data_IF_418000810902
#
_entry.id   IF_418000810902
#
_cell.length_a   1.000
_cell.length_b   1.000
_cell.length_c   1.000
_cell.angle_alpha   90.00
_cell.angle_beta   90.00
_cell.angle_gamma   90.00
#
_symmetry.space_group_name_H-M   'P 1'
#
loop_
_entity.id
_entity.type
_entity.pdbx_description
1 polymer ?
#
# COMPACT_ATOMS: atom_id res chain seq x y z
N UNK A 1 13.82 -5.05 16.85
CA UNK A 1 13.49 -6.57 16.19
C UNK A 1 11.93 -6.64 16.99
N UNK A 2 11.30 -5.77 17.41
CA UNK A 2 9.87 -6.52 18.17
C UNK A 2 8.80 -6.07 17.55
N UNK A 3 8.68 -5.45 16.74
CA UNK A 3 7.31 -4.94 15.89
C UNK A 3 7.05 -6.15 14.79
N UNK A 4 7.32 -6.76 14.33
CA UNK A 4 7.31 -7.85 13.16
C UNK A 4 6.79 -9.40 14.34
N UNK A 5 7.45 -9.64 15.56
CA UNK A 5 6.78 -10.82 16.08
C UNK A 5 5.63 -10.57 16.70
N UNK A 6 5.54 -9.87 17.00
CA UNK A 6 4.23 -8.87 17.49
C UNK A 6 3.20 -8.92 17.05
N UNK A 7 3.39 -8.39 15.76
CA UNK A 7 2.36 -8.18 14.54
C UNK A 7 1.72 -9.72 14.56
N UNK A 8 3.23 -10.60 14.08
CA UNK A 8 2.57 -11.77 13.51
C UNK A 8 1.89 -12.77 14.92
N UNK A 9 2.36 -12.61 16.21
CA UNK A 9 1.77 -13.19 17.28
C UNK A 9 0.26 -12.48 17.37
N UNK A 10 0.23 -11.49 16.94
CA UNK A 10 -1.52 -10.27 17.14
C UNK A 10 -2.52 -11.06 16.31
N UNK A 11 -1.67 -10.88 15.36
CA UNK A 11 -2.35 -11.60 13.91
C UNK A 11 -2.91 -13.42 14.11
N UNK A 12 -2.12 -14.10 14.89
CA UNK A 12 -2.12 -15.65 14.41
C UNK A 12 -3.62 -15.70 15.79
N UNK A 13 -3.76 -14.74 16.77
CA UNK A 13 -4.65 -14.52 17.67
C UNK A 13 -6.24 -14.39 17.04
N UNK A 14 -6.06 -13.40 16.15
CA UNK A 14 -6.91 -12.88 15.78
C UNK A 14 -8.07 -13.54 14.39
N UNK A 15 -6.61 -14.29 13.39
CA UNK A 15 -6.71 -14.88 12.20
C UNK A 15 -8.29 -15.38 11.74
N UNK A 16 -8.90 -16.14 12.78
CA UNK A 16 -10.08 -16.99 12.16
C UNK A 16 -11.24 -16.43 12.91
N UNK A 17 -11.04 -15.48 13.30
CA UNK A 17 -11.87 -14.10 13.80
C UNK A 17 -12.48 -13.47 12.88
N UNK A 18 -11.63 -12.85 11.91
CA UNK A 18 -11.68 -11.73 11.18
C UNK A 18 -12.15 -12.23 9.52
N UNK A 19 -12.70 -11.17 9.11
CA UNK A 19 -13.26 -11.94 7.80
C UNK A 19 -11.97 -12.46 6.58
N UNK A 20 -12.32 -13.76 5.92
CA UNK A 20 -11.40 -14.01 5.04
C UNK A 20 -10.67 -13.12 3.88
N UNK A 21 -11.47 -12.43 3.64
CA UNK A 21 -10.52 -11.31 2.75
C UNK A 21 -9.54 -10.00 3.33
N UNK A 22 -9.73 -9.96 4.81
CA UNK A 22 -9.03 -9.49 5.35
C UNK A 22 -7.74 -10.29 5.75
N UNK A 23 -8.40 -11.59 6.45
CA UNK A 23 -7.27 -12.59 6.76
C UNK A 23 -6.22 -12.56 5.62
N UNK A 24 -6.72 -12.83 3.92
CA UNK A 24 -5.91 -13.40 3.18
C UNK A 24 -4.90 -11.95 3.02
N UNK A 25 -5.28 -11.03 2.94
CA UNK A 25 -4.70 -9.84 2.68
C UNK A 25 -3.73 -8.97 4.03
N UNK A 26 -3.86 -9.45 4.96
CA UNK A 26 -2.81 -9.29 6.23
C UNK A 26 -1.85 -10.21 6.06
N UNK A 27 -2.29 -11.99 6.20
CA UNK A 27 -1.29 -12.50 5.93
C UNK A 27 -0.56 -12.37 5.03
N UNK A 28 -0.73 -12.17 3.88
CA UNK A 28 0.07 -11.36 2.62
C UNK A 28 1.29 -10.68 3.06
N UNK A 29 0.62 -9.76 3.51
CA UNK A 29 1.21 -8.23 4.44
C UNK A 29 2.75 -8.75 4.88
N UNK A 30 2.26 -9.80 5.75
CA UNK A 30 3.39 -10.08 6.94
C UNK A 30 3.89 -10.91 6.33
N UNK A 31 3.90 -11.63 5.19
CA UNK A 31 4.86 -12.69 5.02
C UNK A 31 5.59 -11.99 3.69
N UNK A 32 5.53 -10.40 3.15
CA UNK A 32 6.40 -9.62 2.20
C UNK A 32 7.36 -9.21 3.72
N UNK A 33 6.38 -8.29 4.58
CA UNK A 33 7.04 -7.70 5.71
C UNK A 33 8.23 -8.88 6.25
N UNK A 34 8.26 -9.87 6.17
CA UNK A 34 9.23 -10.78 6.64
C UNK A 34 10.25 -10.81 5.58
N UNK A 35 9.89 -10.94 4.67
CA UNK A 35 10.91 -10.84 2.91
C UNK A 35 11.56 -9.88 3.20
N UNK A 36 10.81 -8.28 3.39
CA UNK A 36 11.74 -7.00 3.59
C UNK A 36 12.81 -7.05 4.76
N UNK A 37 12.31 -7.80 5.82
CA UNK A 37 13.31 -7.65 6.89
C UNK A 37 14.51 -9.13 6.76
N UNK A 38 14.10 -9.68 6.01
CA UNK A 38 15.29 -10.95 5.46
C UNK A 38 16.28 -10.40 4.51
N UNK A 39 15.60 -9.13 3.49
CA UNK A 39 16.58 -8.49 2.45
C UNK A 39 17.26 -7.41 3.11
N UNK A 40 17.54 -7.06 4.46
CA UNK A 40 18.29 -6.09 4.84
C UNK A 40 19.16 -5.44 3.97
N UNK A 41 20.37 -6.45 3.28
CA UNK A 41 21.52 -5.90 2.23
C UNK A 41 21.28 -5.53 0.87
N UNK A 42 19.37 -5.97 0.80
CA UNK A 42 19.28 -5.74 -0.83
C UNK A 42 18.42 -4.58 -0.61
N UNK A 43 18.57 -3.64 -0.73
CA UNK A 43 17.86 -2.25 -0.72
C UNK A 43 16.32 -2.36 -1.57
N UNK A 44 16.94 -2.85 -3.00
CA UNK A 44 15.70 -2.73 -3.70
C UNK A 44 14.83 -3.59 -3.60
N UNK A 45 15.29 -5.35 -3.40
CA UNK A 45 14.26 -6.12 -2.75
C UNK A 45 13.44 -6.02 -1.42
N UNK A 46 14.32 -4.98 -0.66
CA UNK A 46 13.49 -4.41 0.52
C UNK A 46 12.63 -3.77 0.37
N UNK A 47 12.82 -2.40 -0.75
CA UNK A 47 11.81 -1.82 -0.85
C UNK A 47 10.79 -2.32 -1.92
N UNK A 48 11.05 -3.31 -2.99
CA UNK A 48 9.71 -3.83 -3.67
C UNK A 48 8.78 -5.32 -2.36
N UNK A 49 10.08 -5.64 -1.90
CA UNK A 49 9.24 -6.14 -0.51
C UNK A 49 7.87 -5.28 0.20
N UNK A 50 8.45 -4.00 0.72
CA UNK A 50 7.55 -3.06 1.63
C UNK A 50 6.44 -2.74 0.56
N UNK A 51 6.53 -2.21 -0.36
CA UNK A 51 5.68 -1.60 -1.13
C UNK A 51 4.36 -3.26 -1.72
N UNK A 52 5.16 -4.50 -1.64
CA UNK A 52 4.02 -5.13 -2.27
C UNK A 52 3.41 -6.10 -0.63
N UNK A 53 4.44 -5.36 0.67
CA UNK A 53 3.20 -5.93 1.46
C UNK A 53 2.23 -4.80 2.38
N UNK A 54 2.28 -3.48 1.60
CA UNK A 54 1.68 -2.26 1.93
C UNK A 54 0.68 -2.61 1.03
N UNK A 55 0.87 -2.69 -0.53
CA UNK A 55 -0.40 -3.51 -1.42
C UNK A 55 -1.13 -4.25 -0.67
N UNK A 56 -0.64 -5.06 0.05
CA UNK A 56 -1.38 -6.61 0.35
C UNK A 56 -2.63 -6.64 1.42
N UNK A 57 -1.89 -4.77 2.07
CA UNK A 57 -2.97 -4.83 3.57
C UNK A 57 -4.02 -3.26 2.73
N UNK A 58 -3.14 -2.60 2.01
CA UNK A 58 -3.89 -1.65 1.39
C UNK A 58 -5.07 -1.58 0.57
N UNK A 59 -4.81 -2.62 -0.42
CA UNK A 59 -5.94 -3.52 -1.78
C UNK A 59 -6.89 -3.86 -1.14
N UNK A 60 -8.45 -2.82 -0.99
CA UNK A 60 -9.15 -3.13 -0.58
C UNK A 60 -10.21 -3.89 -2.12
N UNK A 61 -10.89 -4.77 -1.99
CA UNK A 61 -11.90 -4.59 -3.05
C UNK A 61 -12.57 -3.27 -3.59
N UNK A 62 -11.54 -2.46 -3.70
CA UNK A 62 -12.68 -1.65 -4.19
C UNK A 62 -13.17 -1.69 -5.45
N UNK A 63 -14.47 -1.82 -5.61
CA UNK A 63 -15.34 -1.62 -6.34
C UNK A 63 -15.66 0.21 -6.29
N UNK A 64 -14.67 0.91 -6.17
CA UNK A 64 -14.67 2.22 -6.20
C UNK A 64 -14.31 2.74 -7.62
N UNK A 65 -15.00 3.11 -8.60
CA UNK A 65 -15.15 4.03 -9.59
C UNK A 65 -14.20 5.23 -9.73
N UNK A 66 -13.33 5.06 -8.60
CA UNK A 66 -12.16 6.30 -8.27
C UNK A 66 -10.97 5.64 -9.04
N UNK A 67 -10.16 6.67 -8.82
CA UNK A 67 -8.59 6.78 -9.66
C UNK A 67 -7.66 5.93 -8.05
N UNK A 68 -6.46 5.55 -8.75
CA UNK A 68 -5.84 4.42 -7.38
C UNK A 68 -5.00 5.38 -6.61
N UNK A 69 -4.68 7.08 -6.86
CA UNK A 69 -4.42 8.09 -6.19
C UNK A 69 -5.24 8.32 -5.24
N UNK A 70 -6.65 8.47 -5.75
CA UNK A 70 -7.65 8.86 -4.34
C UNK A 70 -8.05 8.07 -3.31
N UNK A 71 -7.80 6.64 -3.93
CA UNK A 71 -7.75 5.47 -3.08
C UNK A 71 -6.61 5.37 -2.12
N UNK A 72 -5.20 5.58 -2.88
CA UNK A 72 -4.22 5.61 -2.13
C UNK A 72 -4.60 6.95 -0.35
N UNK A 73 -4.46 8.07 -1.02
CA UNK A 73 -5.14 8.95 -0.01
C UNK A 73 -5.81 8.69 1.37
N UNK A 74 -6.89 8.43 0.71
CA UNK A 74 -8.23 8.18 1.15
C UNK A 74 -7.31 6.35 2.39
N UNK A 75 -6.78 5.75 1.99
CA UNK A 75 -6.46 4.50 2.73
C UNK A 75 -5.39 5.29 3.67
N UNK A 76 -4.77 6.17 3.40
CA UNK A 76 -3.54 7.06 4.14
C UNK A 76 -4.34 7.87 5.48
N UNK A 77 -5.05 8.47 4.50
CA UNK A 77 -5.73 9.35 5.58
C UNK A 77 -6.77 8.74 7.28
N UNK A 78 -7.39 7.31 6.53
CA UNK A 78 -8.07 6.18 7.13
C UNK A 78 -7.29 5.96 8.84
N UNK A 79 -5.78 5.63 7.86
CA UNK A 79 -4.76 5.05 9.33
C UNK A 79 -4.46 5.94 9.62
N UNK A 80 -4.27 7.17 9.68
CA UNK A 80 -3.59 8.43 10.27
C UNK A 80 -4.27 9.02 11.26
N UNK A 81 -5.79 8.25 11.03
CA UNK A 81 -6.85 8.49 12.21
C UNK A 81 -6.56 7.81 13.14
N UNK A 82 -6.55 6.38 12.71
CA UNK A 82 -6.56 5.19 13.78
C UNK A 82 -4.96 4.71 14.33
N UNK A 83 -4.24 5.50 13.66
CA UNK A 83 -2.55 5.02 14.55
C UNK A 83 -2.27 6.01 15.23
N UNK A 84 -2.84 7.46 15.44
CA UNK A 84 -2.60 8.35 16.61
C UNK A 84 -1.07 8.98 15.87
N UNK A 85 -0.61 10.16 16.70
CA UNK A 85 -0.05 11.25 16.72
C UNK A 85 1.51 10.39 15.65
N UNK A 86 1.55 9.08 15.79
CA UNK A 86 2.94 8.68 15.36
C UNK A 86 3.22 8.49 13.77
N UNK A 87 2.02 7.93 13.25
CA UNK A 87 1.77 7.60 11.81
C UNK A 87 1.25 9.29 11.39
N UNK A 88 0.80 10.14 11.55
CA UNK A 88 0.78 11.32 11.33
C UNK A 88 1.57 11.85 11.38
N UNK A 89 2.91 12.25 12.03
CA UNK A 89 4.27 13.24 12.01
C UNK A 89 4.44 12.33 10.88
N UNK A 90 5.19 11.22 10.99
CA UNK A 90 5.71 10.26 10.15
C UNK A 90 5.28 10.89 8.32
N UNK A 91 3.63 10.87 8.11
CA UNK A 91 2.90 11.45 6.80
C UNK A 91 3.13 12.51 6.85
N UNK A 92 3.02 13.43 7.64
CA UNK A 92 2.78 14.84 7.12
C UNK A 92 3.55 15.42 7.53
N UNK A 93 4.71 15.45 8.06
CA UNK A 93 5.65 16.54 8.94
C UNK A 93 6.87 16.01 7.86
N UNK A 94 7.52 14.52 8.44
CA UNK A 94 8.74 13.86 7.91
C UNK A 94 9.17 13.38 6.97
N UNK A 95 7.82 13.32 5.77
CA UNK A 95 7.78 12.99 4.61
C UNK A 95 6.61 12.71 3.59
N UNK A 96 6.37 14.23 3.80
CA UNK A 96 5.45 14.73 2.85
C UNK A 96 5.67 14.71 1.36
N UNK A 97 7.12 15.13 0.81
CA UNK A 97 7.50 15.19 -0.46
C UNK A 97 7.95 14.15 -0.61
N UNK A 98 8.40 13.03 0.24
CA UNK A 98 8.81 11.51 -0.68
C UNK A 98 7.49 10.93 -0.85
N UNK A 99 6.73 10.83 -0.36
CA UNK A 99 5.04 10.47 -0.64
C UNK A 99 4.81 11.41 -1.81
N UNK A 100 4.62 12.74 -1.82
CA UNK A 100 4.24 13.38 -3.14
C UNK A 100 4.86 12.99 -4.46
N UNK A 101 6.39 12.78 -4.12
CA UNK A 101 6.90 12.08 -5.52
C UNK A 101 6.65 10.81 -6.05
N UNK A 102 6.44 10.03 -4.84
CA UNK A 102 6.03 8.44 -4.89
C UNK A 102 5.03 8.56 -5.68
N UNK A 103 3.86 9.47 -5.59
CA UNK A 103 2.21 9.71 -6.13
C UNK A 103 2.21 9.99 -7.54
N UNK A 104 3.45 11.04 -7.53
CA UNK A 104 3.75 11.24 -8.89
C UNK A 104 4.14 10.09 -10.09
N UNK A 105 4.68 9.01 -9.45
CA UNK A 105 5.18 7.57 -10.39
C UNK A 105 4.06 6.96 -11.15
N UNK A 106 4.02 6.90 -12.19
CA UNK A 106 3.12 6.68 -13.19
C UNK A 106 3.13 5.25 -12.80
N UNK A 107 4.50 4.66 -12.52
CA UNK A 107 4.94 3.61 -12.21
C UNK A 107 3.98 2.40 -11.29
N UNK A 108 3.39 3.05 -10.39
CA UNK A 108 2.63 2.48 -9.55
C UNK A 108 1.39 2.37 -9.44
N UNK A 109 0.56 2.73 -10.29
CA UNK A 109 -0.73 3.05 -10.76
C UNK A 109 -1.21 1.78 -11.44
N UNK A 110 -2.52 1.06 -11.39
CA UNK A 110 -2.86 0.20 -12.41
C UNK A 110 -3.06 0.84 -14.19
N UNK A 111 -3.47 2.05 -14.23
CA UNK A 111 -4.08 2.69 -15.39
C UNK A 111 -2.71 2.56 -16.05
N UNK A 112 -1.11 2.91 -15.95
CA UNK A 112 -0.57 3.02 -16.35
C UNK A 112 -0.02 1.91 -17.02
N UNK A 113 -0.07 0.75 -16.92
CA UNK A 113 -0.08 -1.11 -16.69
C UNK A 113 -1.58 -1.11 -18.10
N UNK A 114 -2.37 -0.96 -17.86
CA UNK A 114 -3.51 -1.29 -18.37
C UNK A 114 -3.58 -0.39 -19.94
N UNK A 115 -3.25 0.61 -20.23
CA UNK A 115 -2.50 1.38 -21.23
C UNK A 115 -1.62 0.47 -22.09
N UNK A 116 -0.71 0.82 -21.59
CA UNK A 116 0.54 -0.84 -21.92
C UNK A 116 0.00 -2.29 -22.29
N UNK A 117 -0.91 -2.56 -21.65
CA UNK A 117 -1.34 -3.94 -21.88
C UNK A 117 -2.62 -3.65 -23.21
N UNK A 118 -3.11 -2.59 -23.66
CA UNK A 118 -4.27 -2.79 -24.41
C UNK A 118 -5.68 -2.43 -24.24
N UNK A 119 -5.45 -2.38 -22.56
CA UNK A 119 -6.96 -2.57 -21.73
C UNK A 119 -7.17 -1.01 -21.41
N UNK A 120 -6.64 -0.36 -21.68
CA UNK A 120 -7.06 0.79 -21.67
C UNK A 120 -6.57 2.15 -22.42
N UNK A 121 -7.12 3.50 -23.36
CA UNK A 121 -7.20 4.38 -24.06
C UNK A 121 -6.15 5.44 -23.55
N UNK A 122 -5.18 5.98 -24.54
CA UNK A 122 -4.32 7.23 -24.26
C UNK A 122 -5.36 8.17 -23.69
N UNK A 123 -6.65 8.63 -24.25
CA UNK A 123 -7.67 9.17 -23.41
C UNK A 123 -7.65 9.16 -22.18
N UNK A 124 -8.14 8.32 -22.00
CA UNK A 124 -8.98 7.69 -20.61
C UNK A 124 -7.05 7.59 -19.36
N UNK A 125 -6.27 7.48 -19.70
CA UNK A 125 -4.99 7.25 -19.22
C UNK A 125 -4.89 9.05 -18.89
N UNK A 126 -4.57 10.01 -19.93
CA UNK A 126 -4.69 11.53 -19.65
C UNK A 126 -5.23 11.77 -18.59
N UNK A 127 -6.91 11.33 -18.82
CA UNK A 127 -7.83 12.08 -17.73
C UNK A 127 -7.65 11.27 -16.10
N UNK A 128 -7.33 10.04 -16.39
CA UNK A 128 -6.77 9.53 -15.21
C UNK A 128 -5.45 10.27 -14.36
N UNK A 129 -4.81 10.41 -15.12
CA UNK A 129 -3.29 11.03 -14.82
C UNK A 129 -3.79 12.58 -14.21
N UNK A 130 -4.20 13.33 -14.66
CA UNK A 130 -5.60 14.83 -14.43
C UNK A 130 -5.85 14.77 -13.66
N UNK A 131 -6.59 13.62 -12.79
CA UNK A 131 -7.65 13.46 -11.55
C UNK A 131 -6.89 13.86 -10.16
N UNK A 132 -6.64 14.99 -10.07
CA UNK A 132 -5.60 15.36 -8.79
C UNK A 132 -6.87 15.22 -7.37
#
# INVERSE_FOLDING_TARGET
MSNLTHLESRFNLIKDEIPTAVNLRAYRCLSWLKKAKASEEDLDVRFISLWIAFNAIYAKDLTFVESDKSAFRQFLHLINLRAGNELYRLTWEKYPEDIRVFLNNRYVFQSFWDYHNGLFSEVALKEDLEKE
#
